data_IF_988903712320
#
_entry.id   IF_988903712320
#
_cell.length_a   1.000
_cell.length_b   1.000
_cell.length_c   1.000
_cell.angle_alpha   90.00
_cell.angle_beta   90.00
_cell.angle_gamma   90.00
#
_symmetry.space_group_name_H-M   'P 1'
#
loop_
_entity.id
_entity.type
_entity.pdbx_description
1 polymer ?
#
# COMPACT_ATOMS: atom_id res chain seq x y z
N UNK A 1 -74.96 6.40 -12.88
CA UNK A 1 -76.17 6.99 -11.37
C UNK A 1 -75.26 7.91 -11.01
N UNK A 2 -75.08 9.11 -10.39
CA UNK A 2 -75.42 10.08 -9.90
C UNK A 2 -74.39 10.15 -8.96
N UNK A 3 -73.15 10.71 -8.31
CA UNK A 3 -72.22 11.77 -7.50
C UNK A 3 -73.48 12.34 -6.59
N UNK A 4 -73.12 12.47 -5.05
CA UNK A 4 -73.28 13.81 -4.68
C UNK A 4 -71.82 14.47 -3.97
N UNK A 5 -71.61 15.25 -4.63
CA UNK A 5 -70.72 16.80 -3.93
C UNK A 5 -70.68 17.22 -2.48
N UNK A 6 -70.29 17.19 -1.74
CA UNK A 6 -70.29 17.76 -0.45
C UNK A 6 -69.29 19.00 -0.43
N UNK A 7 -69.32 20.14 0.24
CA UNK A 7 -69.06 21.44 0.37
C UNK A 7 -68.08 21.25 1.67
N UNK A 8 -66.70 22.24 1.50
CA UNK A 8 -66.01 23.08 2.31
C UNK A 8 -66.57 22.86 3.56
N UNK A 9 -66.13 23.23 4.75
CA UNK A 9 -65.15 24.71 4.89
C UNK A 9 -63.75 24.90 5.38
N UNK A 10 -63.55 25.99 4.81
CA UNK A 10 -62.28 26.92 5.20
C UNK A 10 -62.10 27.45 6.48
N UNK A 11 -61.49 27.26 7.34
CA UNK A 11 -61.09 27.13 8.28
C UNK A 11 -59.50 28.11 8.50
N UNK A 12 -59.01 29.53 8.11
CA UNK A 12 -57.67 30.16 8.36
C UNK A 12 -57.77 29.88 9.77
N UNK A 13 -55.87 29.82 10.27
CA UNK A 13 -55.40 30.08 11.42
C UNK A 13 -53.95 30.45 11.00
N UNK A 14 -53.68 31.96 10.90
CA UNK A 14 -52.00 32.16 10.88
C UNK A 14 -51.59 31.69 11.71
N UNK A 15 -50.31 31.05 11.96
CA UNK A 15 -49.50 31.21 13.10
C UNK A 15 -48.04 31.32 12.26
N UNK A 16 -47.57 32.54 12.63
CA UNK A 16 -46.37 33.10 12.86
C UNK A 16 -45.32 32.55 13.54
N UNK A 17 -45.13 31.52 12.96
CA UNK A 17 -43.64 30.70 13.54
C UNK A 17 -42.46 31.72 13.63
N UNK A 18 -41.49 31.63 14.04
CA UNK A 18 -40.14 32.69 13.96
C UNK A 18 -39.26 31.86 13.33
N UNK A 19 -38.63 31.99 11.94
CA UNK A 19 -37.25 31.08 11.45
C UNK A 19 -36.13 31.83 12.07
N UNK A 20 -36.10 30.89 13.80
CA UNK A 20 -34.58 30.40 14.17
C UNK A 20 -33.89 30.28 13.24
N UNK A 21 -32.48 31.16 12.34
CA UNK A 21 -31.21 30.89 12.11
C UNK A 21 -30.61 30.28 12.94
N UNK A 22 -30.41 29.06 12.96
CA UNK A 22 -29.13 28.36 13.33
C UNK A 22 -28.09 28.12 12.65
N UNK A 23 -27.07 28.97 13.28
CA UNK A 23 -25.63 29.30 11.75
C UNK A 23 -25.09 27.73 11.68
N UNK A 24 -25.66 26.86 10.73
CA UNK A 24 -24.56 25.48 10.82
C UNK A 24 -23.26 26.34 10.42
N UNK A 25 -22.47 26.07 12.01
CA UNK A 25 -20.55 25.74 11.65
C UNK A 25 -20.98 24.32 10.72
N UNK A 26 -20.62 24.86 9.76
CA UNK A 26 -19.52 23.57 8.90
C UNK A 26 -18.64 23.71 9.48
N UNK A 27 -18.34 22.73 10.32
CA UNK A 27 -17.11 22.01 10.75
C UNK A 27 -16.35 21.49 9.25
N UNK A 28 -15.23 22.14 9.40
CA UNK A 28 -14.29 21.62 8.16
C UNK A 28 -14.27 19.82 8.46
N UNK A 29 -13.65 19.07 7.42
CA UNK A 29 -13.30 18.11 7.90
C UNK A 29 -11.83 18.23 8.73
N UNK A 30 -11.40 18.07 9.71
CA UNK A 30 -10.06 18.57 10.29
C UNK A 30 -9.49 17.35 9.26
N UNK A 31 -8.50 17.67 8.34
CA UNK A 31 -7.25 16.90 8.09
C UNK A 31 -6.95 16.57 9.03
N UNK A 32 -7.15 15.45 9.42
CA UNK A 32 -5.67 14.53 10.65
C UNK A 32 -4.90 14.72 9.75
N UNK A 33 -3.82 15.04 9.89
CA UNK A 33 -2.70 14.62 9.80
C UNK A 33 -1.94 13.63 10.63
N UNK A 34 -3.05 12.43 9.80
CA UNK A 34 -2.84 11.13 10.51
C UNK A 34 -0.95 11.07 9.78
N UNK A 35 0.06 10.93 10.58
CA UNK A 35 1.28 10.23 11.26
C UNK A 35 1.09 9.74 10.00
N UNK A 36 2.07 9.65 8.30
CA UNK A 36 1.98 8.68 7.26
C UNK A 36 2.35 7.50 7.76
N UNK A 37 1.68 6.77 8.29
CA UNK A 37 2.03 5.47 8.30
C UNK A 37 2.34 4.07 7.41
N UNK A 38 3.20 4.90 6.51
CA UNK A 38 3.04 3.87 5.16
C UNK A 38 4.20 2.46 5.73
N UNK A 39 3.46 1.56 5.41
CA UNK A 39 3.77 0.58 5.32
C UNK A 39 5.33 0.02 4.16
N UNK A 40 4.86 1.02 3.65
CA UNK A 40 6.25 1.25 2.24
C UNK A 40 7.12 2.18 2.19
N UNK A 41 8.16 2.05 2.07
CA UNK A 41 8.85 3.02 0.86
C UNK A 41 9.14 2.96 -0.34
N UNK A 42 9.23 3.83 -0.99
CA UNK A 42 9.48 3.99 -2.40
C UNK A 42 10.71 4.63 -2.85
N UNK A 43 11.53 4.36 -3.72
CA UNK A 43 12.59 5.05 -4.76
C UNK A 43 12.07 5.05 -6.43
N UNK A 44 11.90 6.19 -6.82
CA UNK A 44 12.12 6.51 -8.44
C UNK A 44 13.42 5.92 -8.68
N UNK A 45 13.47 4.85 -9.74
CA UNK A 45 14.51 4.31 -11.07
C UNK A 45 14.95 5.36 -12.03
N UNK A 46 16.31 5.25 -11.84
CA UNK A 46 17.06 5.95 -13.20
C UNK A 46 16.58 5.27 -14.35
N UNK A 47 16.59 3.79 -14.17
CA UNK A 47 16.32 2.91 -15.13
C UNK A 47 15.36 2.78 -15.59
N UNK A 48 14.94 2.15 -17.03
CA UNK A 48 13.62 1.10 -17.58
C UNK A 48 12.77 0.38 -17.14
N UNK A 49 11.74 0.19 -17.13
CA UNK A 49 11.27 -1.14 -16.02
C UNK A 49 11.51 -2.49 -16.00
N UNK A 50 11.93 -2.48 -17.21
CA UNK A 50 12.97 -3.95 -17.60
C UNK A 50 14.17 -4.28 -16.83
N UNK A 51 14.59 -3.18 -17.20
CA UNK A 51 16.27 -2.84 -16.42
C UNK A 51 16.27 -3.13 -15.05
N UNK A 52 15.18 -1.84 -14.53
CA UNK A 52 15.47 -2.19 -13.21
C UNK A 52 14.94 -3.56 -12.23
N UNK A 53 14.03 -4.38 -12.95
CA UNK A 53 13.82 -5.54 -12.89
C UNK A 53 15.25 -6.37 -12.49
N UNK A 54 15.76 -6.51 -13.42
CA UNK A 54 17.10 -6.96 -13.99
C UNK A 54 18.17 -6.95 -12.95
N UNK A 55 18.19 -5.52 -12.88
CA UNK A 55 18.99 -4.86 -11.40
C UNK A 55 19.00 -5.26 -10.25
N UNK A 56 17.87 -5.48 -9.73
CA UNK A 56 17.35 -5.53 -8.81
C UNK A 56 17.81 -7.32 -8.36
N UNK A 57 17.14 -8.56 -9.43
CA UNK A 57 17.38 -9.44 -9.35
C UNK A 57 18.76 -9.91 -9.21
N UNK A 58 20.00 -9.19 -9.85
CA UNK A 58 21.15 -9.52 -10.06
C UNK A 58 22.07 -8.67 -8.70
N UNK A 59 21.13 -7.54 -8.43
CA UNK A 59 21.85 -7.56 -7.19
C UNK A 59 21.75 -7.96 -5.76
N UNK A 60 20.18 -8.71 -5.71
CA UNK A 60 20.38 -9.81 -4.90
C UNK A 60 21.28 -10.95 -4.65
N UNK A 61 20.98 -11.70 -6.30
CA UNK A 61 21.90 -12.82 -5.87
C UNK A 61 23.29 -12.30 -5.65
N UNK A 62 23.91 -11.27 -6.13
CA UNK A 62 25.47 -11.21 -6.31
C UNK A 62 25.41 -10.81 -4.37
N UNK A 63 24.85 -10.25 -3.37
CA UNK A 63 24.85 -10.81 -2.14
C UNK A 63 24.24 -12.21 -1.98
N UNK A 64 24.05 -12.85 -2.15
CA UNK A 64 24.28 -14.34 -2.13
C UNK A 64 22.63 -14.65 -1.43
N UNK A 65 21.72 -13.86 -1.99
CA UNK A 65 20.15 -13.78 -1.45
C UNK A 65 19.89 -14.68 -2.57
N UNK A 66 18.51 -15.38 -2.30
CA UNK A 66 17.90 -16.15 -3.19
C UNK A 66 16.75 -15.52 -3.83
N UNK A 67 16.42 -15.53 -4.93
CA UNK A 67 15.25 -15.22 -5.68
C UNK A 67 14.27 -16.56 -5.74
N UNK A 68 13.17 -16.03 -5.04
CA UNK A 68 12.41 -17.41 -5.17
C UNK A 68 11.39 -17.31 -5.93
N UNK A 69 10.69 -16.20 -6.51
CA UNK A 69 9.79 -15.82 -7.30
C UNK A 69 10.21 -14.64 -7.63
N UNK A 70 9.71 -14.27 -9.11
CA UNK A 70 9.41 -13.08 -10.03
C UNK A 70 7.59 -12.82 -10.46
N UNK A 71 6.78 -12.18 -9.85
CA UNK A 71 5.17 -12.56 -9.95
C UNK A 71 5.40 -11.27 -10.53
N UNK A 72 4.52 -11.43 -11.87
CA UNK A 72 4.79 -10.78 -13.41
C UNK A 72 3.01 -10.31 -12.88
N UNK A 73 2.36 -9.53 -12.63
CA UNK A 73 0.94 -8.76 -12.41
C UNK A 73 0.52 -8.51 -13.71
N UNK A 74 1.18 -7.56 -14.15
CA UNK A 74 0.47 -7.44 -15.72
C UNK A 74 -0.07 -8.26 -16.77
N UNK A 75 1.30 -9.56 -16.67
CA UNK A 75 0.99 -10.57 -17.23
C UNK A 75 -0.34 -11.54 -17.06
N UNK A 76 -0.23 -11.56 -15.83
CA UNK A 76 -1.32 -12.46 -14.94
C UNK A 76 -3.23 -11.36 -15.18
N UNK A 77 -3.07 -10.73 -15.13
CA UNK A 77 -4.09 -9.40 -15.41
C UNK A 77 -4.52 -9.67 -16.97
N UNK A 78 -3.25 -9.56 -18.26
CA UNK A 78 -3.46 -10.13 -19.39
C UNK A 78 -4.19 -11.47 -19.67
N UNK A 79 -3.55 -12.45 -19.40
CA UNK A 79 -4.44 -13.55 -19.32
C UNK A 79 -5.69 -13.72 -18.82
N UNK A 80 -6.54 -12.72 -17.58
CA UNK A 80 -7.36 -13.01 -17.71
C UNK A 80 -8.42 -12.10 -18.24
N UNK A 81 -7.94 -11.98 -19.59
CA UNK A 81 -8.76 -10.18 -20.68
C UNK A 81 -8.61 -9.13 -19.76
N UNK A 82 -7.64 -8.73 -18.60
CA UNK A 82 -7.78 -6.94 -17.53
C UNK A 82 -6.20 -6.26 -18.39
N UNK A 83 -6.59 -5.26 -18.09
CA UNK A 83 -5.21 -4.68 -18.27
C UNK A 83 -4.89 -3.69 -16.66
N UNK A 84 -3.50 -3.86 -17.20
CA UNK A 84 -3.07 -2.65 -16.00
C UNK A 84 -1.76 -2.22 -16.50
N UNK A 85 -1.26 -1.33 -15.79
CA UNK A 85 0.35 -0.63 -15.56
C UNK A 85 1.13 -1.91 -15.56
N UNK A 86 2.98 -1.86 -16.24
CA UNK A 86 3.47 -2.87 -15.52
C UNK A 86 3.60 -2.82 -14.15
N UNK A 87 3.40 -3.85 -13.62
CA UNK A 87 4.02 -4.42 -12.38
C UNK A 87 4.83 -5.96 -12.02
N UNK A 88 6.01 -5.72 -11.59
CA UNK A 88 6.51 -6.96 -11.30
C UNK A 88 7.28 -7.09 -9.66
N UNK A 89 6.72 -8.58 -8.75
CA UNK A 89 7.11 -8.58 -7.14
C UNK A 89 8.15 -9.47 -7.89
N UNK A 90 9.08 -9.01 -7.00
CA UNK A 90 10.42 -10.01 -6.53
C UNK A 90 10.48 -10.77 -4.95
N UNK A 91 10.36 -11.83 -5.34
CA UNK A 91 10.24 -12.37 -3.87
C UNK A 91 11.74 -13.10 -3.68
N UNK A 92 12.38 -12.22 -2.59
CA UNK A 92 13.70 -12.66 -2.52
C UNK A 92 14.14 -12.42 -1.01
N UNK A 93 15.15 -13.15 -0.08
CA UNK A 93 15.38 -13.48 0.84
C UNK A 93 16.67 -14.47 1.37
N UNK A 94 17.15 -14.71 2.27
CA UNK A 94 17.94 -15.52 2.93
C UNK A 94 17.76 -16.45 4.39
N UNK A 95 17.27 -17.70 3.67
CA UNK A 95 17.31 -18.51 4.66
C UNK A 95 17.81 -18.72 6.07
N UNK A 96 18.90 -18.37 5.77
CA UNK A 96 20.06 -18.18 7.27
C UNK A 96 19.28 -16.65 7.84
N UNK A 97 19.06 -15.93 7.44
CA UNK A 97 18.64 -14.89 7.99
C UNK A 97 17.05 -14.54 8.53
N UNK A 98 15.91 -15.08 8.07
CA UNK A 98 15.06 -15.42 8.07
C UNK A 98 14.50 -16.38 9.07
N UNK A 99 15.04 -17.79 8.85
CA UNK A 99 15.20 -19.11 9.93
C UNK A 99 14.62 -18.67 11.28
N UNK A 100 16.01 -17.89 12.18
CA UNK A 100 15.77 -17.58 13.38
C UNK A 100 14.94 -16.50 13.79
N UNK A 101 13.89 -15.36 12.76
CA UNK A 101 13.23 -14.91 13.37
C UNK A 101 11.94 -15.49 13.44
N UNK A 102 11.48 -16.69 12.32
CA UNK A 102 10.65 -17.15 12.18
C UNK A 102 10.14 -18.52 13.76
N UNK A 103 11.46 -18.40 13.81
CA UNK A 103 11.61 -19.62 15.35
C UNK A 103 10.97 -18.87 16.31
N UNK A 104 11.49 -17.71 16.41
CA UNK A 104 11.53 -17.09 17.18
C UNK A 104 9.87 -16.27 17.47
N UNK A 105 9.34 -15.59 16.44
CA UNK A 105 7.97 -15.53 15.95
C UNK A 105 7.44 -16.24 14.85
N UNK A 106 6.87 -17.83 15.07
CA UNK A 106 6.63 -18.36 13.44
C UNK A 106 5.28 -17.62 12.79
N UNK A 107 4.91 -16.58 13.23
CA UNK A 107 3.80 -15.58 12.63
C UNK A 107 4.47 -14.72 11.94
N UNK A 108 5.80 -14.31 12.01
CA UNK A 108 6.14 -13.41 11.27
C UNK A 108 6.63 -14.49 9.69
N UNK A 109 6.78 -15.67 9.53
CA UNK A 109 6.90 -16.20 8.54
C UNK A 109 5.67 -15.79 7.47
N UNK A 110 4.76 -15.02 7.80
CA UNK A 110 3.97 -14.07 6.52
C UNK A 110 4.66 -12.75 6.07
N UNK A 111 5.49 -12.25 7.03
CA UNK A 111 6.40 -10.99 6.26
C UNK A 111 7.62 -11.47 5.85
N UNK A 112 7.81 -12.85 5.47
CA UNK A 112 8.87 -13.39 5.03
C UNK A 112 8.66 -14.56 3.57
N UNK A 113 9.38 -14.58 2.80
CA UNK A 113 10.64 -13.73 2.24
C UNK A 113 10.29 -12.18 2.17
N UNK A 114 11.39 -11.08 1.65
CA UNK A 114 11.25 -9.95 1.57
C UNK A 114 10.54 -9.62 0.03
N UNK A 115 10.05 -8.83 -0.74
CA UNK A 115 9.30 -8.46 -1.62
C UNK A 115 9.74 -7.17 -1.64
N UNK A 116 9.76 -6.64 -3.36
CA UNK A 116 9.92 -5.64 -3.57
C UNK A 116 9.23 -5.33 -5.16
N UNK A 117 8.48 -4.73 -5.15
CA UNK A 117 7.92 -4.15 -6.25
C UNK A 117 8.29 -3.09 -7.15
N UNK A 118 8.65 -3.69 -8.47
CA UNK A 118 8.96 -2.37 -9.66
C UNK A 118 7.55 -2.05 -10.18
N UNK A 119 7.26 -1.12 -10.03
CA UNK A 119 6.19 -0.81 -11.15
C UNK A 119 6.31 1.10 -11.89
N UNK A 120 5.44 0.92 -13.14
CA UNK A 120 5.60 2.01 -14.31
C UNK A 120 3.86 2.66 -13.60
N UNK A 121 4.02 3.67 -13.72
CA UNK A 121 2.85 4.75 -13.92
C UNK A 121 3.39 6.08 -14.60
N UNK A 122 2.64 6.76 -15.56
CA UNK A 122 3.14 7.35 -16.45
C UNK A 122 4.39 8.12 -16.61
N UNK A 123 5.12 7.02 -16.81
CA UNK A 123 5.95 6.93 -17.51
C UNK A 123 7.12 7.05 -16.20
N UNK A 124 7.09 6.90 -15.40
CA UNK A 124 7.97 6.98 -13.83
C UNK A 124 8.00 5.53 -13.28
N UNK A 125 9.06 5.14 -13.10
CA UNK A 125 9.02 3.75 -12.56
C UNK A 125 10.02 3.50 -11.45
N UNK A 126 8.99 2.93 -10.43
CA UNK A 126 9.59 3.05 -9.06
C UNK A 126 9.75 1.62 -8.25
N UNK A 127 10.45 1.55 -7.00
CA UNK A 127 11.18 0.31 -6.28
C UNK A 127 10.05 0.55 -5.26
N UNK A 128 9.29 -0.15 -4.75
CA UNK A 128 8.09 0.14 -3.30
C UNK A 128 8.52 -1.65 -2.71
N UNK A 129 8.68 -0.73 -1.72
CA UNK A 129 9.13 -2.31 -0.72
C UNK A 129 8.56 -1.68 0.62
N UNK A 130 8.73 -2.85 1.66
CA UNK A 130 7.94 -2.92 2.96
C UNK A 130 9.13 -1.58 4.21
N UNK A 131 8.82 -1.14 4.81
CA UNK A 131 10.01 -0.35 5.70
C UNK A 131 9.93 -1.74 6.68
N UNK A 132 11.04 -1.97 7.38
CA UNK A 132 11.68 -2.92 7.99
C UNK A 132 11.12 -2.97 9.21
N UNK A 133 11.00 -1.51 9.92
CA UNK A 133 10.46 -1.19 11.67
C UNK A 133 8.52 -1.07 10.94
N UNK A 134 8.44 -1.36 10.04
CA UNK A 134 7.22 -1.36 9.95
C UNK A 134 6.31 -2.92 10.16
N UNK A 135 7.60 -3.82 9.39
CA UNK A 135 7.38 -5.18 8.85
C UNK A 135 7.53 -5.69 10.27
N UNK A 136 8.47 -5.29 11.16
CA UNK A 136 8.34 -6.02 12.76
C UNK A 136 7.28 -5.31 13.76
N UNK A 137 6.52 -4.58 13.03
CA UNK A 137 6.06 -4.13 14.56
C UNK A 137 4.82 -5.00 14.88
N UNK A 138 4.57 -4.94 16.33
CA UNK A 138 3.78 -5.67 16.54
C UNK A 138 3.91 -7.39 16.57
N UNK A 139 5.43 -7.88 16.45
CA UNK A 139 5.87 -9.10 16.68
C UNK A 139 6.42 -8.66 17.73
N UNK A 140 7.23 -10.29 18.46
CA UNK A 140 8.30 -10.13 19.03
C UNK A 140 9.75 -9.89 18.63
N UNK A 141 10.01 -9.53 17.67
CA UNK A 141 11.09 -9.38 17.05
C UNK A 141 11.95 -7.84 17.51
N UNK A 142 12.76 -7.21 18.20
CA UNK A 142 13.35 -6.19 17.71
C UNK A 142 14.21 -5.59 16.72
N UNK A 143 14.20 -4.50 16.57
CA UNK A 143 14.73 -3.96 15.62
C UNK A 143 16.60 -4.01 15.19
N UNK A 144 17.37 -4.41 16.71
CA UNK A 144 18.57 -4.85 16.88
C UNK A 144 18.90 -6.31 16.50
N UNK A 145 18.06 -6.83 15.84
CA UNK A 145 17.66 -8.34 15.51
C UNK A 145 17.54 -8.84 13.60
N UNK A 146 17.02 -7.01 13.21
CA UNK A 146 17.12 -6.94 11.54
C UNK A 146 17.74 -5.59 11.05
N UNK A 147 18.40 -5.15 11.91
CA UNK A 147 18.63 -4.02 11.30
C UNK A 147 20.48 -4.23 10.11
N UNK A 148 21.21 -5.65 10.71
CA UNK A 148 22.26 -5.95 9.91
C UNK A 148 21.89 -6.94 8.46
N UNK A 149 20.35 -7.21 8.66
CA UNK A 149 19.67 -8.30 7.61
C UNK A 149 18.76 -7.72 6.59
N UNK A 150 17.31 -7.43 7.22
CA UNK A 150 16.31 -6.73 6.47
C UNK A 150 16.62 -5.49 5.91
N UNK A 151 17.10 -4.63 6.79
CA UNK A 151 17.19 -3.30 6.69
C UNK A 151 18.69 -2.76 5.61
N UNK A 152 19.51 -3.93 5.65
CA UNK A 152 20.36 -3.93 4.25
C UNK A 152 19.80 -4.37 3.26
N UNK A 153 18.82 -5.55 2.84
CA UNK A 153 18.00 -5.48 1.60
C UNK A 153 17.46 -3.90 1.30
N UNK A 154 16.70 -3.30 2.41
CA UNK A 154 16.06 -1.48 1.75
C UNK A 154 17.40 -0.99 1.17
N UNK A 155 18.89 -0.85 2.02
CA UNK A 155 19.94 0.00 1.83
C UNK A 155 19.94 -0.39 0.30
N UNK A 156 20.20 -2.01 -0.20
CA UNK A 156 20.63 -2.66 -1.35
C UNK A 156 19.73 -2.13 -2.50
N UNK A 157 17.97 -2.22 -2.08
CA UNK A 157 17.27 -1.61 -3.58
C UNK A 157 17.80 -0.44 -3.66
N UNK A 158 17.45 0.38 -2.25
CA UNK A 158 17.64 1.87 -2.87
C UNK A 158 19.04 2.48 -4.19
N UNK A 159 20.40 2.01 -3.18
CA UNK A 159 21.35 1.80 -3.96
C UNK A 159 21.69 1.45 -5.71
N UNK A 160 20.68 0.34 -5.53
CA UNK A 160 20.64 -0.76 -7.33
C UNK A 160 19.76 0.54 -8.28
N UNK A 161 18.45 1.21 -8.04
CA UNK A 161 17.57 2.05 -8.93
C UNK A 161 18.03 3.22 -8.15
N UNK A 162 18.42 3.95 -7.25
CA UNK A 162 18.34 5.32 -7.13
C UNK A 162 19.74 5.95 -7.64
N UNK A 163 20.77 5.41 -7.03
CA UNK A 163 21.90 5.83 -7.39
C UNK A 163 22.90 4.98 -8.70
#
# INVERSE_FOLDING_TARGET
MKMPRILLPLFAAAVLAGCAHVPQTASEPSANKGQDMSYTQSVVSKYSFDETVSRLEHAVKAKGMTVFAVIDHQAAAKQSGLSMQPAKVIVFGTPKAGTPLMVKAPEFALQLPLKVLVTETGGEVKAVFNDTRQLIRGSRIGYGEVENTLTNAETLIRKTVGE
#
